data_IF_082494462183
#
_entry.id   IF_082494462183
#
_cell.length_a   1.000
_cell.length_b   1.000
_cell.length_c   1.000
_cell.angle_alpha   90.00
_cell.angle_beta   90.00
_cell.angle_gamma   90.00
#
_symmetry.space_group_name_H-M   'P 1'
#
loop_
_entity.id
_entity.type
_entity.pdbx_description
1 polymer ?
#
# COMPACT_ATOMS: atom_id res chain seq x y z
N UNK A 1 44.32 2.15 -39.35
CA UNK A 1 44.04 3.32 -38.56
C UNK A 1 42.22 3.36 -38.36
N UNK A 2 41.84 2.69 -36.67
CA UNK A 2 40.73 2.43 -36.57
C UNK A 2 39.96 3.79 -36.29
N UNK A 3 38.74 4.05 -36.84
CA UNK A 3 38.31 5.13 -36.84
C UNK A 3 37.11 5.26 -35.41
N UNK A 4 37.55 5.29 -34.20
CA UNK A 4 37.18 5.00 -32.57
C UNK A 4 35.83 6.51 -32.51
N UNK A 5 34.64 6.73 -33.89
CA UNK A 5 34.26 7.38 -33.48
C UNK A 5 32.95 7.14 -31.99
N UNK A 6 33.37 7.32 -31.14
CA UNK A 6 32.62 7.77 -30.11
C UNK A 6 31.25 8.23 -30.30
N UNK A 7 30.08 7.56 -30.43
CA UNK A 7 28.73 7.76 -31.04
C UNK A 7 27.95 9.06 -29.60
N UNK A 8 27.94 9.96 -29.80
CA UNK A 8 27.47 10.84 -29.05
C UNK A 8 26.13 10.21 -28.07
N UNK A 9 26.28 9.81 -27.07
CA UNK A 9 24.90 9.55 -26.52
C UNK A 9 24.21 10.13 -26.01
N UNK A 10 23.02 9.90 -26.25
CA UNK A 10 21.54 10.86 -25.86
C UNK A 10 21.66 11.01 -24.47
N UNK A 11 21.25 11.85 -23.90
CA UNK A 11 21.24 12.56 -22.78
C UNK A 11 20.29 11.51 -21.97
N UNK A 12 18.83 10.88 -22.72
CA UNK A 12 18.60 10.17 -21.66
C UNK A 12 19.04 8.63 -21.59
N UNK A 13 19.79 8.20 -22.20
CA UNK A 13 20.33 7.14 -21.82
C UNK A 13 21.52 7.12 -20.82
N UNK A 14 22.20 8.41 -20.59
CA UNK A 14 22.89 8.11 -19.63
C UNK A 14 22.21 9.04 -18.22
N UNK A 15 20.77 9.36 -18.10
CA UNK A 15 20.34 9.23 -17.05
C UNK A 15 19.24 8.29 -16.65
N UNK A 16 19.14 7.40 -17.70
CA UNK A 16 18.34 6.13 -17.32
C UNK A 16 19.64 4.95 -16.54
N UNK A 17 20.48 4.99 -17.36
CA UNK A 17 21.98 4.08 -16.45
C UNK A 17 22.33 4.70 -15.31
N UNK A 18 22.33 6.36 -15.25
CA UNK A 18 22.13 6.91 -13.59
C UNK A 18 20.91 6.36 -12.40
N UNK A 19 20.19 6.50 -13.11
CA UNK A 19 19.11 5.39 -12.15
C UNK A 19 18.95 4.40 -12.00
N UNK A 20 19.65 3.54 -12.85
CA UNK A 20 19.61 2.20 -12.83
C UNK A 20 20.95 1.75 -11.76
N UNK A 21 22.33 2.53 -11.67
CA UNK A 21 23.06 2.45 -10.71
C UNK A 21 22.76 2.91 -9.61
N UNK A 22 22.00 3.74 -9.08
CA UNK A 22 21.23 4.28 -8.28
C UNK A 22 20.85 3.20 -7.64
N UNK A 23 19.47 2.85 -7.71
CA UNK A 23 18.54 1.51 -7.97
C UNK A 23 19.72 0.86 -7.26
N UNK A 24 20.47 0.25 -8.16
CA UNK A 24 21.92 -1.02 -8.25
C UNK A 24 22.35 -1.07 -6.48
N UNK A 25 22.87 -0.47 -6.24
CA UNK A 25 23.34 0.40 -5.20
C UNK A 25 22.43 0.49 -3.99
N UNK A 26 21.29 0.95 -4.25
CA UNK A 26 20.02 0.83 -2.97
C UNK A 26 19.81 -0.82 -2.48
N UNK A 27 19.46 -1.43 -3.78
CA UNK A 27 19.31 -2.87 -3.83
C UNK A 27 20.82 -3.94 -3.32
N UNK A 28 21.85 -3.62 -3.56
CA UNK A 28 23.06 -4.17 -3.11
C UNK A 28 23.18 -3.74 -1.41
N UNK A 29 23.16 -2.65 -1.24
CA UNK A 29 23.51 -1.88 0.46
C UNK A 29 22.57 -2.34 1.28
N UNK A 30 21.48 -1.82 0.67
CA UNK A 30 20.21 -2.14 1.84
C UNK A 30 20.36 -3.78 1.90
N UNK A 31 19.95 -4.76 1.14
CA UNK A 31 20.02 -5.90 0.51
C UNK A 31 20.67 -6.33 1.27
N UNK A 32 22.30 -6.33 1.45
CA UNK A 32 23.17 -6.79 2.10
C UNK A 32 23.07 -6.48 3.84
N UNK A 33 22.56 -5.34 4.22
CA UNK A 33 22.13 -5.28 5.69
C UNK A 33 20.84 -6.20 5.72
N UNK A 34 20.13 -6.30 5.12
CA UNK A 34 18.46 -7.10 4.98
C UNK A 34 19.00 -8.71 4.97
N UNK A 35 20.06 -9.22 4.47
CA UNK A 35 20.32 -10.14 4.78
C UNK A 35 21.62 -10.54 5.62
N UNK A 36 21.88 -10.32 6.62
CA UNK A 36 23.02 -9.62 7.61
C UNK A 36 22.12 -9.77 8.79
N UNK A 37 20.55 -9.96 8.78
CA UNK A 37 19.39 -9.65 9.92
C UNK A 37 18.60 -11.14 9.21
N UNK A 38 19.34 -11.82 8.43
CA UNK A 38 18.69 -13.34 8.08
C UNK A 38 17.47 -13.24 7.14
N UNK A 39 17.14 -11.56 6.57
CA UNK A 39 16.27 -11.51 5.39
C UNK A 39 16.57 -12.50 3.87
N UNK A 40 15.08 -11.80 3.12
CA UNK A 40 15.83 -12.39 1.28
C UNK A 40 17.35 -11.69 0.83
N UNK A 41 17.93 -13.07 0.60
CA UNK A 41 18.90 -12.99 -0.31
C UNK A 41 18.45 -12.07 -2.24
N UNK A 42 17.01 -12.40 -2.58
CA UNK A 42 16.53 -11.38 -3.42
C UNK A 42 17.12 -9.87 -3.77
N UNK A 43 17.14 -9.66 -3.25
CA UNK A 43 17.43 -7.47 -3.22
C UNK A 43 18.52 -7.92 -3.87
N UNK A 44 19.86 -8.38 -3.24
CA UNK A 44 21.06 -8.39 -3.00
C UNK A 44 21.28 -9.17 -5.25
N UNK A 45 20.63 -10.42 -5.03
CA UNK A 45 20.97 -10.97 -6.32
C UNK A 45 20.03 -9.82 -7.58
N UNK A 46 19.38 -9.29 -7.48
CA UNK A 46 18.62 -8.29 -8.14
C UNK A 46 19.56 -7.47 -8.33
N UNK A 47 20.08 -6.63 -7.22
CA UNK A 47 20.76 -5.47 -7.23
C UNK A 47 22.04 -5.68 -8.03
N UNK A 48 22.69 -7.11 -8.13
CA UNK A 48 23.72 -7.60 -8.77
C UNK A 48 23.13 -7.43 -10.50
N UNK A 49 22.32 -7.90 -10.60
CA UNK A 49 21.62 -7.74 -12.16
C UNK A 49 21.18 -6.68 -12.60
N UNK A 50 20.54 -6.03 -11.77
CA UNK A 50 20.14 -4.54 -12.50
C UNK A 50 21.68 -3.45 -12.41
N UNK A 51 22.96 -3.82 -12.20
CA UNK A 51 23.87 -3.40 -11.76
C UNK A 51 24.83 -3.63 -13.21
N UNK A 52 24.65 -5.50 -13.76
CA UNK A 52 25.16 -5.83 -15.52
C UNK A 52 24.67 -5.52 -16.15
N UNK A 53 22.89 -5.11 -16.07
CA UNK A 53 22.24 -4.52 -16.99
C UNK A 53 22.80 -3.06 -17.07
N UNK A 54 23.04 -2.48 -16.12
CA UNK A 54 23.33 -1.19 -16.39
C UNK A 54 24.37 -0.79 -17.00
N UNK A 55 25.56 -1.63 -16.80
CA UNK A 55 26.59 -1.59 -17.13
C UNK A 55 26.53 -2.16 -18.85
N UNK A 56 25.60 -3.17 -19.17
CA UNK A 56 25.71 -3.03 -20.71
C UNK A 56 24.63 -2.18 -21.54
N UNK A 57 23.78 -1.27 -20.99
CA UNK A 57 23.73 -0.19 -21.14
C UNK A 57 24.40 1.01 -21.28
N UNK A 58 25.27 0.93 -20.24
CA UNK A 58 26.18 2.02 -20.12
C UNK A 58 27.29 1.62 -21.63
N UNK A 59 27.60 0.42 -22.24
CA UNK A 59 28.08 -0.08 -22.86
C UNK A 59 27.89 -0.10 -24.67
N UNK A 60 26.40 0.40 -24.48
CA UNK A 60 25.50 0.19 -25.39
C UNK A 60 25.58 -1.08 -26.33
N UNK A 61 25.71 -1.84 -25.74
CA UNK A 61 25.13 -3.95 -25.70
C UNK A 61 23.88 -4.02 -25.81
N UNK A 62 23.38 -4.69 -27.21
CA UNK A 62 22.22 -5.27 -26.93
C UNK A 62 21.90 -6.67 -26.27
N UNK A 63 22.85 -6.84 -25.92
CA UNK A 63 22.60 -7.99 -24.72
C UNK A 63 21.84 -7.37 -23.20
N UNK A 64 21.86 -6.01 -23.10
CA UNK A 64 21.27 -5.82 -21.76
C UNK A 64 19.49 -6.40 -22.01
N UNK A 65 18.78 -6.07 -22.83
CA UNK A 65 17.41 -6.42 -22.87
C UNK A 65 17.49 -8.00 -22.86
N UNK A 66 17.89 -9.02 -23.43
CA UNK A 66 17.57 -10.03 -23.14
C UNK A 66 17.81 -10.51 -21.41
N UNK A 67 19.20 -10.02 -21.07
CA UNK A 67 19.46 -9.98 -19.63
C UNK A 67 18.56 -9.29 -18.96
N UNK A 68 17.80 -8.44 -19.21
CA UNK A 68 16.89 -7.67 -18.16
C UNK A 68 15.53 -8.80 -17.72
N UNK A 69 14.82 -9.14 -19.80
CA UNK A 69 14.29 -9.98 -19.66
C UNK A 69 14.33 -11.38 -18.51
N UNK A 70 15.53 -11.65 -18.10
CA UNK A 70 15.36 -13.37 -18.11
C UNK A 70 15.38 -12.60 -16.06
N UNK A 71 16.10 -11.47 -15.61
CA UNK A 71 15.67 -10.79 -14.49
C UNK A 71 14.12 -10.80 -14.54
N UNK A 72 13.66 -10.66 -15.00
CA UNK A 72 11.70 -10.37 -14.66
C UNK A 72 11.58 -11.77 -14.88
N UNK A 73 11.73 -12.74 -15.44
CA UNK A 73 11.06 -13.99 -15.07
C UNK A 73 11.71 -14.84 -14.16
N UNK A 74 12.94 -14.07 -13.61
CA UNK A 74 13.49 -15.26 -12.46
C UNK A 74 13.08 -14.78 -11.15
N UNK A 75 12.48 -13.12 -11.31
CA UNK A 75 11.71 -12.55 -10.28
C UNK A 75 10.10 -12.92 -10.43
N UNK A 76 9.86 -12.99 -11.16
CA UNK A 76 8.14 -13.93 -11.40
C UNK A 76 8.60 -15.17 -10.89
N UNK A 77 9.46 -16.05 -10.61
CA UNK A 77 9.59 -17.35 -10.13
C UNK A 77 9.87 -17.24 -8.80
N UNK A 78 10.60 -16.08 -8.40
CA UNK A 78 11.13 -16.33 -6.56
C UNK A 78 9.66 -15.55 -5.84
N UNK A 79 9.10 -14.63 -6.67
CA UNK A 79 7.83 -13.87 -6.61
C UNK A 79 6.65 -15.38 -5.90
N UNK A 80 6.46 -16.10 -6.99
CA UNK A 80 5.87 -17.29 -6.95
C UNK A 80 6.27 -18.72 -6.30
N UNK A 81 7.99 -18.32 -5.74
CA UNK A 81 7.80 -19.20 -4.40
C UNK A 81 7.50 -18.89 -3.15
N UNK A 82 7.45 -16.91 -3.08
CA UNK A 82 7.31 -16.70 -1.96
C UNK A 82 5.87 -16.63 -1.16
N UNK A 83 5.21 -16.16 -2.44
CA UNK A 83 3.83 -15.43 -2.10
C UNK A 83 2.88 -16.47 -2.96
N UNK A 84 3.04 -17.36 -3.52
CA UNK A 84 2.55 -18.07 -4.04
C UNK A 84 1.42 -17.40 -4.88
N UNK A 85 0.21 -17.42 -5.43
CA UNK A 85 -0.89 -16.70 -6.60
C UNK A 85 -1.48 -15.75 -6.12
N UNK A 86 -0.77 -15.15 -4.74
CA UNK A 86 -1.91 -14.23 -4.43
C UNK A 86 -1.44 -12.94 -5.44
N UNK A 87 -2.46 -12.00 -5.73
CA UNK A 87 -2.37 -11.10 -6.91
C UNK A 87 -1.93 -10.27 -6.15
N UNK A 88 -1.59 -9.75 -5.26
CA UNK A 88 -1.61 -8.29 -4.32
C UNK A 88 -0.10 -8.26 -3.96
N UNK A 89 0.32 -9.54 -3.66
CA UNK A 89 1.85 -9.67 -3.28
C UNK A 89 2.78 -9.17 -4.85
N UNK A 90 2.05 -10.42 -5.66
CA UNK A 90 2.61 -10.42 -6.93
C UNK A 90 2.68 -9.03 -7.95
N UNK A 91 2.08 -8.24 -7.88
CA UNK A 91 1.91 -6.56 -8.04
C UNK A 91 2.93 -6.29 -7.63
N UNK A 92 3.14 -6.20 -6.18
CA UNK A 92 4.20 -5.47 -5.62
C UNK A 92 5.59 -5.97 -6.07
N UNK A 93 5.88 -7.26 -5.99
CA UNK A 93 6.80 -7.79 -6.63
C UNK A 93 7.18 -7.34 -8.01
N UNK A 94 6.64 -6.87 -9.02
CA UNK A 94 7.09 -7.31 -10.05
C UNK A 94 6.88 -5.93 -10.60
N UNK A 95 5.48 -5.07 -10.53
CA UNK A 95 5.38 -3.79 -10.93
C UNK A 95 6.62 -2.89 -11.17
N UNK A 96 7.68 -2.86 -10.30
CA UNK A 96 8.39 -1.77 -10.21
C UNK A 96 9.89 -2.37 -11.43
N UNK A 97 10.05 -3.71 -11.32
CA UNK A 97 11.03 -4.32 -12.31
C UNK A 97 10.43 -4.27 -13.64
N UNK A 98 9.19 -4.52 -13.76
CA UNK A 98 8.22 -4.45 -14.97
C UNK A 98 8.83 -2.46 -15.64
N UNK A 99 7.76 -1.99 -15.13
CA UNK A 99 7.85 -0.38 -15.22
C UNK A 99 9.89 0.01 -15.96
N UNK A 100 10.81 -0.60 -14.94
CA UNK A 100 12.14 -0.14 -15.19
C UNK A 100 12.26 -0.69 -16.48
N UNK A 101 11.91 -1.47 -16.86
CA UNK A 101 12.48 -2.79 -18.43
C UNK A 101 11.39 -2.21 -19.43
N UNK A 102 10.85 -1.55 -19.20
CA UNK A 102 9.96 -0.43 -20.29
C UNK A 102 10.68 0.02 -21.64
N UNK A 103 11.89 1.07 -21.23
CA UNK A 103 12.54 1.45 -21.45
C UNK A 103 13.48 0.67 -22.90
N UNK A 104 13.67 -0.24 -21.94
CA UNK A 104 15.11 -1.39 -22.84
C UNK A 104 13.84 -1.87 -23.89
N UNK A 105 13.21 -2.65 -23.49
CA UNK A 105 12.32 -3.21 -24.39
C UNK A 105 12.19 -2.65 -25.41
N UNK A 106 11.33 -1.12 -25.05
CA UNK A 106 11.06 -0.17 -26.04
C UNK A 106 12.44 -0.23 -27.24
N UNK A 107 13.73 -0.03 -26.74
CA UNK A 107 14.88 0.22 -27.69
C UNK A 107 15.27 -0.86 -28.21
N UNK A 108 14.76 -2.13 -28.06
CA UNK A 108 14.93 -3.39 -28.77
C UNK A 108 14.29 -3.81 -29.83
N UNK A 109 13.05 -3.31 -29.74
CA UNK A 109 11.61 -3.33 -30.43
C UNK A 109 11.36 -2.66 -31.76
N UNK A 110 12.41 -1.12 -31.12
CA UNK A 110 12.43 -0.05 -32.50
C UNK A 110 13.44 -0.73 -33.66
N UNK A 111 14.61 -1.09 -33.77
CA UNK A 111 14.73 -1.91 -34.08
C UNK A 111 14.12 -2.84 -35.46
N UNK A 112 13.59 -2.39 -36.40
CA UNK A 112 13.38 -2.72 -37.38
C UNK A 112 12.78 -4.36 -37.86
N UNK A 113 11.47 -4.45 -38.30
CA UNK A 113 10.69 -5.72 -38.52
C UNK A 113 9.63 -6.33 -37.40
N UNK A 114 10.03 -6.03 -36.08
CA UNK A 114 9.38 -6.36 -35.02
C UNK A 114 8.66 -5.81 -34.52
N UNK A 115 8.10 -4.43 -35.02
CA UNK A 115 7.76 -3.14 -34.42
C UNK A 115 5.98 -3.54 -33.66
N UNK A 116 4.93 -4.24 -34.80
CA UNK A 116 3.60 -4.67 -34.63
C UNK A 116 3.72 -5.36 -32.96
N UNK A 117 4.21 -6.16 -33.41
CA UNK A 117 4.41 -6.69 -31.64
C UNK A 117 5.00 -6.59 -30.63
N UNK A 118 5.63 -5.52 -30.65
CA UNK A 118 6.37 -4.46 -29.22
C UNK A 118 4.98 -3.56 -29.07
N UNK A 119 4.40 -2.92 -30.02
CA UNK A 119 3.45 -1.88 -29.53
C UNK A 119 2.27 -2.53 -29.29
N UNK A 120 1.77 -3.88 -29.78
CA UNK A 120 0.99 -4.95 -29.33
C UNK A 120 1.03 -5.11 -27.55
N UNK A 121 2.07 -5.56 -27.36
CA UNK A 121 2.50 -5.98 -25.67
C UNK A 121 2.34 -5.17 -24.97
N UNK A 122 2.97 -3.32 -25.65
CA UNK A 122 2.73 -2.62 -24.40
C UNK A 122 1.53 -1.78 -23.92
N UNK A 123 0.70 -1.76 -25.72
CA UNK A 123 -0.63 -1.31 -25.62
C UNK A 123 -1.54 -2.47 -25.08
N UNK A 124 -1.41 -3.68 -24.62
CA UNK A 124 -1.96 -4.64 -24.32
C UNK A 124 -1.14 -4.33 -23.04
N UNK A 125 -0.45 -4.17 -22.13
CA UNK A 125 -0.23 -4.05 -20.74
C UNK A 125 -0.43 -2.68 -19.78
N UNK A 126 -0.18 -1.69 -20.55
CA UNK A 126 -1.53 -0.38 -20.39
C UNK A 126 -2.73 -0.74 -20.55
N UNK A 127 -3.12 -1.13 -21.41
CA UNK A 127 -4.99 -1.37 -21.63
C UNK A 127 -5.70 -2.48 -20.56
N UNK A 128 -4.82 -3.30 -19.87
CA UNK A 128 -4.45 -4.25 -18.90
C UNK A 128 -4.80 -3.28 -17.43
N UNK A 129 -3.42 -2.64 -17.25
CA UNK A 129 -3.34 -1.82 -16.24
C UNK A 129 -4.25 -0.71 -15.77
N UNK A 130 -4.78 0.16 -17.36
CA UNK A 130 -5.48 1.11 -17.15
C UNK A 130 -7.32 0.25 -17.27
N UNK A 131 -7.13 -0.76 -17.79
CA UNK A 131 -8.39 -1.91 -17.24
C UNK A 131 -8.56 -2.25 -15.71
N UNK A 132 -7.50 -2.21 -15.00
CA UNK A 132 -7.55 -2.54 -13.71
C UNK A 132 -7.72 -1.09 -12.89
N UNK A 133 -7.04 -0.52 -13.37
CA UNK A 133 -7.47 1.17 -12.74
C UNK A 133 -8.91 1.64 -12.86
N UNK A 134 -9.49 1.50 -14.05
CA UNK A 134 -10.70 2.00 -14.50
C UNK A 134 -11.87 1.11 -13.76
N UNK A 135 -11.91 -0.13 -13.80
CA UNK A 135 -12.53 -1.05 -13.02
C UNK A 135 -12.58 -0.86 -11.66
N UNK A 136 -11.71 -0.75 -10.99
CA UNK A 136 -11.67 -0.16 -9.11
C UNK A 136 -12.15 1.12 -9.60
N UNK A 137 -13.50 1.22 -8.46
CA UNK A 137 -14.59 2.01 -8.06
C UNK A 137 -13.31 2.98 -7.04
N UNK A 138 -12.66 3.71 -7.41
CA UNK A 138 -12.41 5.50 -7.01
C UNK A 138 -12.99 6.14 -7.12
N UNK A 139 -14.16 5.98 -6.21
CA UNK A 139 -14.99 7.46 -6.16
C UNK A 139 -13.88 8.76 -6.05
N UNK A 140 -14.10 9.82 -6.45
CA UNK A 140 -13.21 11.36 -6.12
C UNK A 140 -13.82 11.15 -5.05
N UNK A 141 -12.17 12.03 -4.26
CA UNK A 141 -13.16 12.16 -2.56
C UNK A 141 -13.51 13.65 -2.89
N UNK A 142 -15.00 13.61 -2.77
CA UNK A 142 -15.66 15.07 -2.20
C UNK A 142 -14.92 15.46 -1.09
N UNK A 143 -14.69 16.75 -1.52
CA UNK A 143 -14.24 17.90 -0.26
C UNK A 143 -15.43 18.31 0.39
N UNK A 144 -14.91 17.46 1.91
CA UNK A 144 -15.79 17.82 2.72
C UNK A 144 -14.86 18.63 3.30
N UNK A 145 -15.76 19.62 3.58
CA UNK A 145 -15.46 21.23 4.39
C UNK A 145 -15.46 20.80 5.86
N UNK A 146 -14.41 21.18 5.87
CA UNK A 146 -14.18 20.54 7.54
C UNK A 146 -14.70 21.65 8.68
N UNK A 147 -15.48 21.60 9.02
CA UNK A 147 -16.12 22.82 9.86
C UNK A 147 -16.09 22.09 11.14
N UNK A 148 -15.12 21.71 12.34
CA UNK A 148 -15.80 20.92 13.14
C UNK A 148 -15.24 21.70 14.40
N UNK A 149 -16.00 22.40 15.36
CA UNK A 149 -15.51 23.01 16.21
C UNK A 149 -14.62 21.80 17.11
N UNK A 150 -13.10 22.09 17.39
CA UNK A 150 -12.71 20.86 18.43
C UNK A 150 -13.60 20.95 19.77
N UNK A 151 -13.88 19.21 19.84
CA UNK A 151 -14.85 18.79 21.04
C UNK A 151 -13.74 18.82 21.90
N UNK A 152 -14.10 19.55 23.01
CA UNK A 152 -13.10 19.44 24.47
C UNK A 152 -13.54 18.62 25.74
N UNK A 153 -14.47 17.81 25.31
CA UNK A 153 -15.31 16.55 26.47
C UNK A 153 -14.41 15.87 26.16
N UNK A 154 -13.16 15.13 25.55
CA UNK A 154 -12.38 14.56 25.28
C UNK A 154 -12.93 13.08 24.80
N UNK A 155 -13.89 13.14 24.20
CA UNK A 155 -14.41 11.98 22.91
C UNK A 155 -13.84 12.48 21.99
N UNK A 156 -13.96 10.75 21.46
CA UNK A 156 -13.23 10.17 19.86
C UNK A 156 -14.68 9.94 19.34
N UNK A 157 -15.19 11.12 18.82
CA UNK A 157 -16.33 10.36 17.56
C UNK A 157 -16.30 10.46 16.32
N UNK A 158 -14.96 10.86 15.86
CA UNK A 158 -14.25 10.12 14.33
C UNK A 158 -13.54 9.43 13.96
N UNK A 159 -12.86 8.62 13.02
CA UNK A 159 -12.29 7.90 13.56
C UNK A 159 -10.76 8.79 13.64
N UNK A 160 -10.43 10.09 12.85
CA UNK A 160 -9.67 10.79 12.87
C UNK A 160 -9.56 11.71 14.35
N UNK A 161 -10.31 11.40 15.53
CA UNK A 161 -10.99 12.04 16.64
C UNK A 161 -11.39 13.31 16.80
N UNK A 162 -11.11 14.34 15.48
CA UNK A 162 -11.96 15.64 14.82
C UNK A 162 -12.18 15.50 13.33
N UNK A 163 -12.70 16.32 12.67
CA UNK A 163 -13.27 16.53 11.30
C UNK A 163 -11.41 17.00 10.19
N UNK A 164 -10.82 17.36 11.18
CA UNK A 164 -9.06 17.39 10.30
C UNK A 164 -8.60 16.56 10.16
N UNK A 165 -9.10 15.15 11.16
CA UNK A 165 -8.55 14.19 11.07
C UNK A 165 -7.03 14.13 11.95
N UNK A 166 -6.68 14.86 13.09
CA UNK A 166 -5.87 14.79 13.54
C UNK A 166 -4.92 13.88 14.18
N UNK A 167 -5.31 12.97 14.33
CA UNK A 167 -5.36 12.09 16.23
C UNK A 167 -5.03 12.27 17.29
N UNK A 168 -5.33 13.57 18.24
CA UNK A 168 -4.73 14.46 18.96
C UNK A 168 -5.14 13.80 19.74
N UNK A 169 -5.38 13.89 20.98
CA UNK A 169 -6.50 13.53 22.39
C UNK A 169 -5.56 14.82 22.93
N UNK A 170 -6.49 15.82 23.37
CA UNK A 170 -6.11 16.86 24.45
C UNK A 170 -5.77 16.41 26.00
N UNK A 171 -5.71 15.43 26.02
CA UNK A 171 -5.86 14.74 27.49
C UNK A 171 -4.23 14.93 28.39
N UNK A 172 -4.04 15.20 29.46
CA UNK A 172 -2.90 15.68 29.66
C UNK A 172 -2.80 14.08 31.21
N UNK A 173 -3.83 13.56 31.58
CA UNK A 173 -3.14 12.76 32.60
C UNK A 173 -2.24 12.00 32.71
N UNK A 174 -1.99 10.83 31.16
CA UNK A 174 -1.19 10.39 30.96
C UNK A 174 -0.32 10.80 29.91
N UNK A 175 1.03 10.97 30.54
CA UNK A 175 1.98 11.73 29.84
C UNK A 175 3.55 10.71 29.88
N UNK A 176 4.56 11.33 29.99
CA UNK A 176 6.21 11.28 29.33
C UNK A 176 6.57 10.43 30.96
N UNK A 177 6.11 11.25 32.00
CA UNK A 177 6.47 10.76 33.14
C UNK A 177 6.12 9.46 34.04
N UNK A 178 4.65 9.30 33.58
CA UNK A 178 4.36 8.27 33.96
C UNK A 178 3.60 6.97 32.88
N UNK A 179 3.71 7.10 31.91
CA UNK A 179 3.15 6.09 31.06
C UNK A 179 3.87 5.02 31.07
N UNK A 180 4.72 4.95 31.85
CA UNK A 180 5.39 3.56 32.42
C UNK A 180 4.88 2.85 33.50
N UNK A 181 3.97 3.23 34.03
CA UNK A 181 3.20 2.97 35.12
C UNK A 181 1.89 2.82 34.59
N UNK A 182 1.81 2.14 33.17
CA UNK A 182 -0.08 1.89 32.78
C UNK A 182 -0.30 0.74 33.17
N UNK A 183 -1.03 0.12 33.49
CA UNK A 183 -1.56 -1.83 33.88
C UNK A 183 -2.68 -1.42 32.87
N UNK A 184 -3.06 -2.61 32.20
CA UNK A 184 -4.60 -3.20 31.85
C UNK A 184 -5.75 -2.96 32.49
N UNK A 185 -6.62 -1.92 32.26
CA UNK A 185 -7.84 -1.55 32.95
C UNK A 185 -8.67 -2.52 32.71
N UNK A 186 -8.91 -3.14 31.63
CA UNK A 186 -10.02 -3.99 31.32
C UNK A 186 -9.57 -5.17 29.91
N UNK A 187 -9.66 -6.13 29.39
CA UNK A 187 -10.24 -6.84 28.14
C UNK A 187 -11.52 -7.49 27.93
N UNK A 188 -11.61 -7.15 26.46
CA UNK A 188 -12.95 -7.44 25.99
C UNK A 188 -12.31 -8.09 24.84
N UNK A 189 -13.17 -9.87 24.92
CA UNK A 189 -13.08 -11.14 23.49
C UNK A 189 -13.90 -10.62 22.67
N UNK A 190 -13.23 -9.76 21.53
CA UNK A 190 -14.38 -9.54 20.56
C UNK A 190 -15.21 -11.11 20.03
N UNK A 191 -16.20 -10.60 19.70
CA UNK A 191 -16.93 -12.14 18.95
C UNK A 191 -16.30 -12.33 17.06
N UNK A 192 -15.45 -11.76 16.65
CA UNK A 192 -14.47 -11.66 15.37
C UNK A 192 -13.63 -10.79 14.99
N UNK A 193 -12.40 -11.29 14.22
CA UNK A 193 -11.25 -10.47 14.62
C UNK A 193 -11.43 -9.01 14.41
N UNK A 194 -10.96 -8.06 14.84
CA UNK A 194 -10.60 -6.84 14.60
C UNK A 194 -9.34 -6.31 13.64
N UNK A 195 -10.02 -5.57 12.33
CA UNK A 195 -9.06 -5.13 11.61
C UNK A 195 -9.18 -4.08 11.18
N UNK A 196 -7.89 -2.79 11.59
CA UNK A 196 -7.98 -1.36 11.15
C UNK A 196 -9.35 -0.67 11.70
N UNK A 197 -9.83 -1.21 12.38
CA UNK A 197 -11.33 -0.43 13.21
C UNK A 197 -10.03 0.36 14.16
N UNK A 198 -10.54 1.46 14.13
CA UNK A 198 -10.06 2.75 15.26
C UNK A 198 -11.52 2.79 16.22
N UNK A 199 -11.63 2.47 17.26
CA UNK A 199 -13.01 2.57 18.07
C UNK A 199 -13.20 3.79 18.66
N UNK A 200 -14.74 4.18 18.60
CA UNK A 200 -14.97 5.14 18.79
C UNK A 200 -15.12 5.71 20.23
N UNK A 201 -15.14 6.47 21.03
CA UNK A 201 -15.41 6.51 22.50
C UNK A 201 -16.11 7.97 22.40
N UNK A 202 -17.57 7.81 23.00
CA UNK A 202 -18.22 8.78 23.16
C UNK A 202 -19.19 9.12 24.46
N UNK A 203 -18.95 9.89 25.31
CA UNK A 203 -19.69 9.94 26.30
C UNK A 203 -18.91 8.10 27.57
N UNK A 204 -19.82 7.98 27.51
CA UNK A 204 -19.52 6.58 28.42
C UNK A 204 -19.40 4.91 27.98
N UNK A 205 -19.56 4.76 25.91
CA UNK A 205 -19.59 4.64 25.23
C UNK A 205 -18.71 3.79 24.53
N UNK A 206 -17.76 2.69 24.00
CA UNK A 206 -16.65 2.40 22.74
C UNK A 206 -17.42 1.74 21.83
N UNK A 207 -17.46 2.12 20.80
CA UNK A 207 -17.90 1.60 19.76
C UNK A 207 -16.64 1.05 18.86
N UNK A 208 -17.09 -0.36 18.50
CA UNK A 208 -16.29 -0.72 17.05
C UNK A 208 -16.89 -1.54 16.28
N UNK A 209 -16.21 -1.91 15.42
CA UNK A 209 -16.57 -3.23 14.22
C UNK A 209 -15.91 -4.03 14.63
N UNK A 210 -16.05 -5.63 13.88
CA UNK A 210 -15.41 -6.85 13.43
C UNK A 210 -15.07 -6.73 11.85
N UNK A 211 -13.89 -7.74 11.58
CA UNK A 211 -13.82 -7.76 10.04
C UNK A 211 -15.18 -8.32 9.51
N UNK A 212 -15.78 -9.22 10.17
CA UNK A 212 -17.39 -9.85 9.37
C UNK A 212 -18.26 -8.56 9.69
N UNK A 213 -18.07 -7.18 10.06
CA UNK A 213 -18.98 -6.19 10.24
C UNK A 213 -19.78 -5.88 10.96
N UNK A 214 -19.45 -6.29 12.17
CA UNK A 214 -20.38 -6.81 13.49
C UNK A 214 -20.05 -5.33 14.18
N UNK A 215 -21.33 -5.36 14.62
CA UNK A 215 -21.28 -3.32 15.74
C UNK A 215 -21.02 -3.74 17.22
N UNK A 216 -20.30 -3.43 18.03
CA UNK A 216 -19.82 -3.96 19.21
C UNK A 216 -20.07 -2.66 19.81
N UNK A 217 -21.17 -2.22 21.30
CA UNK A 217 -20.51 -0.99 21.98
C UNK A 217 -20.50 -1.39 23.33
N UNK A 218 -19.61 -1.10 24.07
CA UNK A 218 -19.07 -1.71 25.33
C UNK A 218 -19.09 -0.08 26.44
N UNK A 219 -18.97 -0.53 27.50
CA UNK A 219 -18.80 0.19 28.70
C UNK A 219 -17.79 0.47 28.98
N UNK A 220 -17.08 1.93 28.57
CA UNK A 220 -15.71 2.50 28.59
C UNK A 220 -14.81 2.34 29.76
N UNK A 221 -15.89 2.43 30.95
CA UNK A 221 -14.82 2.09 32.14
C UNK A 221 -14.73 0.83 32.86
N UNK A 222 -15.82 0.09 32.55
CA UNK A 222 -15.48 -1.41 32.74
C UNK A 222 -14.98 -2.56 31.29
N UNK A 223 -15.54 -2.38 30.26
CA UNK A 223 -15.11 -3.19 29.25
C UNK A 223 -16.30 -4.13 29.13
N UNK A 224 -17.31 -4.14 29.78
CA UNK A 224 -19.04 -4.82 29.73
C UNK A 224 -19.38 -4.52 28.34
N UNK A 225 -19.77 -5.69 27.45
CA UNK A 225 -21.07 -4.94 26.24
C UNK A 225 -22.17 -4.38 27.02
N UNK A 226 -22.37 -3.65 26.43
CA UNK A 226 -23.56 -2.65 26.27
C UNK A 226 -24.87 -3.40 25.22
N UNK A 227 -24.09 -3.82 24.13
CA UNK A 227 -25.06 -4.09 22.69
C UNK A 227 -23.81 -4.74 22.05
N UNK A 228 -24.75 -5.74 21.06
CA UNK A 228 -24.31 -6.17 19.85
C UNK A 228 -24.77 -6.61 18.68
N UNK A 229 -24.30 -6.13 17.84
CA UNK A 229 -25.27 -6.02 16.49
C UNK A 229 -24.23 -6.58 15.49
N UNK A 230 -24.85 -7.86 15.13
CA UNK A 230 -24.72 -8.51 13.61
C UNK A 230 -25.47 -8.88 12.68
N UNK A 231 -25.10 -8.58 11.78
CA UNK A 231 -26.00 -8.00 10.16
C UNK A 231 -26.33 -9.47 9.38
N UNK A 232 -25.12 -10.47 9.80
CA UNK A 232 -25.81 -11.76 9.61
C UNK A 232 -25.10 -12.08 8.17
N UNK A 233 -23.95 -11.37 7.52
CA UNK A 233 -24.15 -11.19 5.97
C UNK A 233 -23.11 -12.30 5.76
N UNK A 234 -23.83 -12.52 4.89
CA UNK A 234 -23.30 -14.07 3.65
C UNK A 234 -21.84 -14.41 3.31
N UNK A 235 -21.12 -15.08 4.14
CA UNK A 235 -19.41 -15.12 4.63
C UNK A 235 -18.71 -15.35 3.44
N UNK A 236 -19.53 -15.53 1.70
CA UNK A 236 -18.85 -15.70 1.00
C UNK A 236 -18.32 -14.57 0.05
N UNK A 237 -18.47 -13.25 0.46
CA UNK A 237 -17.33 -12.24 0.04
C UNK A 237 -16.43 -11.94 -0.27
N UNK A 238 -15.92 -11.62 -0.84
CA UNK A 238 -14.05 -11.28 -0.71
C UNK A 238 -13.46 -10.65 -0.18
N UNK A 239 -14.62 -8.89 0.04
CA UNK A 239 -13.68 -8.34 0.97
C UNK A 239 -14.63 -8.16 2.30
N UNK A 240 -13.96 -8.16 3.38
CA UNK A 240 -14.98 -7.99 4.95
C UNK A 240 -13.65 -7.15 5.44
N UNK A 241 -13.84 -6.09 5.32
CA UNK A 241 -13.76 -5.28 6.22
C UNK A 241 -13.84 -4.03 6.72
N UNK A 242 -13.92 -3.83 7.51
CA UNK A 242 -14.64 -2.64 8.50
C UNK A 242 -13.74 -1.87 9.00
N UNK A 243 -13.59 -0.49 8.83
CA UNK A 243 -12.33 0.14 9.66
C UNK A 243 -13.02 1.37 10.27
N UNK A 244 -14.25 1.16 10.39
CA UNK A 244 -14.96 1.87 11.90
C UNK A 244 -16.03 2.46 11.44
N UNK A 245 -16.46 2.81 12.76
CA UNK A 245 -17.87 3.07 12.51
C UNK A 245 -18.56 4.85 12.51
N UNK A 246 -19.17 5.15 11.84
CA UNK A 246 -19.52 6.58 11.75
C UNK A 246 -20.81 6.91 13.63
N UNK A 247 -20.75 8.25 14.03
CA UNK A 247 -21.89 8.74 14.77
C UNK A 247 -22.48 9.86 14.78
N UNK A 248 -23.82 9.62 14.69
CA UNK A 248 -23.98 11.07 14.73
C UNK A 248 -25.66 11.38 15.44
N UNK A 249 -25.34 12.20 16.14
CA UNK A 249 -26.55 13.18 16.89
C UNK A 249 -27.80 13.45 16.49
N UNK A 250 -28.80 12.58 16.30
CA UNK A 250 -30.17 13.87 16.05
C UNK A 250 -30.19 14.61 17.21
N UNK A 251 -30.70 16.00 17.04
CA UNK A 251 -31.53 16.54 17.77
C UNK A 251 -32.95 15.87 18.54
N UNK A 252 -32.93 15.35 19.76
CA UNK A 252 -34.36 14.89 19.81
C UNK A 252 -35.55 15.33 19.21
N UNK A 253 -36.49 15.58 18.31
CA UNK A 253 -37.42 15.66 17.58
C UNK A 253 -38.51 15.77 18.63
N UNK A 254 -39.11 16.95 19.21
CA UNK A 254 -40.36 17.28 20.20
C UNK A 254 -41.15 16.23 20.04
N UNK A 255 -41.28 15.49 20.89
CA UNK A 255 -42.00 14.38 20.45
C UNK A 255 -43.08 13.55 19.41
N UNK A 256 -43.70 14.61 18.57
CA UNK A 256 -44.62 14.54 17.93
C UNK A 256 -44.47 15.27 16.07
N UNK A 257 -43.00 15.20 15.70
CA UNK A 257 -42.75 15.16 14.37
C UNK A 257 -42.65 13.65 13.91
N UNK A 258 -43.27 13.53 12.68
CA UNK A 258 -43.31 11.66 11.89
C UNK A 258 -42.28 12.23 11.58
N UNK A 259 -41.47 11.13 11.35
CA UNK A 259 -40.11 10.61 10.51
C UNK A 259 -40.23 10.99 9.09
#
# INVERSE_FOLDING_TARGET
>A
MANSGTAKRGIGGTLYAVALLMIAATLIGMGGYLLSLGGSAYFVLAGVVVLAVMILVWRSDRRAAPLYALFLLGTLAWALAEVGTDPWPLVSWLAAPIVLGLPLLWCWLATGRRRAIGFGGLALAVAVLLGVVLASPVAAPEAFAASGTPDGDGDWRYVGRDIGGTRYAPLSQVNTANVGKLDVAWTYDAPAQISEATPLKIGDTVYFCTFDNQVVALDAETGKQRWHHDPKLALHRPAKFCRGVAYHQTEVAADDSPC
#
